data_IF_665071173057
#
_entry.id   IF_665071173057
#
_cell.length_a   1.000
_cell.length_b   1.000
_cell.length_c   1.000
_cell.angle_alpha   90.00
_cell.angle_beta   90.00
_cell.angle_gamma   90.00
#
_symmetry.space_group_name_H-M   'P 1'
#
loop_
_entity.id
_entity.type
_entity.pdbx_description
1 polymer ?
#
# COMPACT_ATOMS: atom_id res chain seq x y z
N UNK A 1 -11.38 -9.69 6.50
CA UNK A 1 -11.87 -10.84 6.16
C UNK A 1 -13.65 -10.76 5.22
N UNK A 2 -13.12 -10.76 3.77
CA UNK A 2 -14.20 -10.75 2.74
C UNK A 2 -14.95 -9.18 2.91
N UNK A 3 -14.02 -8.55 2.44
CA UNK A 3 -14.75 -6.70 2.15
C UNK A 3 -15.03 -6.46 0.79
N UNK A 4 -15.93 -5.84 0.96
CA UNK A 4 -16.70 -5.58 -0.27
C UNK A 4 -16.92 -4.10 -0.40
N UNK A 5 -16.71 -3.62 -1.38
CA UNK A 5 -16.85 -2.07 -1.63
C UNK A 5 -17.67 -2.08 -3.67
N UNK A 6 -18.39 -1.40 -3.38
CA UNK A 6 -19.13 -0.70 -4.70
C UNK A 6 -19.54 0.72 -4.44
N UNK A 7 -19.76 0.94 -5.42
CA UNK A 7 -19.88 2.88 -6.14
C UNK A 7 -21.62 2.48 -6.59
N UNK A 8 -22.70 2.75 -5.94
CA UNK A 8 -23.96 2.17 -6.64
C UNK A 8 -24.05 0.78 -6.79
N UNK A 9 -24.11 0.83 -8.03
CA UNK A 9 -24.06 -0.69 -9.02
C UNK A 9 -22.60 -0.99 -9.04
N UNK A 10 -21.96 -0.39 -9.36
CA UNK A 10 -20.39 -1.25 -9.46
C UNK A 10 -20.01 -1.41 -8.44
N UNK A 11 -19.30 -2.76 -8.60
CA UNK A 11 -18.46 -3.42 -7.61
C UNK A 11 -16.77 -3.37 -7.79
N UNK A 12 -16.39 -2.96 -6.76
CA UNK A 12 -15.01 -2.75 -7.21
C UNK A 12 -14.07 -3.79 -6.61
N UNK A 13 -14.89 -4.11 -5.32
CA UNK A 13 -14.11 -5.01 -4.71
C UNK A 13 -15.36 -5.86 -4.17
N UNK A 14 -14.77 -7.29 -4.20
CA UNK A 14 -16.28 -8.13 -3.96
C UNK A 14 -15.41 -9.40 -3.56
N UNK A 15 -16.01 -9.28 -1.68
CA UNK A 15 -15.26 -10.34 -0.94
C UNK A 15 -13.79 -10.65 -0.75
N UNK A 16 -12.76 -9.73 -0.64
CA UNK A 16 -11.63 -9.65 -0.70
C UNK A 16 -11.13 -10.14 0.96
N UNK A 17 -10.58 -10.72 0.71
CA UNK A 17 -9.70 -11.51 2.15
C UNK A 17 -8.42 -11.43 2.23
N UNK A 18 -7.58 -11.23 3.18
CA UNK A 18 -6.26 -11.10 3.28
C UNK A 18 -5.03 -10.84 4.36
N UNK A 19 -4.17 -11.19 4.96
CA UNK A 19 -3.83 -10.84 5.90
C UNK A 19 -2.09 -10.27 5.56
N UNK A 20 -1.81 -8.79 6.51
CA UNK A 20 -0.35 -8.37 6.42
C UNK A 20 -0.05 -8.19 7.79
N UNK A 21 1.73 -8.75 8.05
CA UNK A 21 2.02 -9.37 9.41
C UNK A 21 2.76 -8.12 9.38
N UNK A 22 3.68 -8.08 10.41
CA UNK A 22 4.34 -6.54 11.07
C UNK A 22 5.81 -7.18 10.42
N UNK A 23 6.01 -6.10 9.22
CA UNK A 23 7.30 -5.99 8.64
C UNK A 23 6.90 -6.58 7.55
N UNK A 24 5.71 -7.30 6.87
CA UNK A 24 5.42 -6.89 5.25
C UNK A 24 6.09 -5.99 4.43
N UNK A 25 5.95 -6.60 3.45
CA UNK A 25 5.90 -5.42 2.33
C UNK A 25 5.06 -5.70 0.90
N UNK A 26 4.31 -5.29 0.88
CA UNK A 26 3.11 -5.51 -0.01
C UNK A 26 3.08 -4.16 -0.90
N UNK A 27 3.07 -5.07 -1.98
CA UNK A 27 2.98 -4.02 -3.35
C UNK A 27 1.57 -4.72 -4.11
N UNK A 28 0.54 -3.62 -3.69
CA UNK A 28 -0.61 -3.65 -4.82
C UNK A 28 -0.69 -3.65 -6.21
N UNK A 29 -1.08 -4.35 -6.94
CA UNK A 29 -1.07 -4.08 -8.39
C UNK A 29 -2.42 -4.27 -9.01
N UNK A 30 -2.93 -3.86 -10.07
CA UNK A 30 -4.13 -4.42 -11.37
C UNK A 30 -3.97 -3.23 -12.01
N UNK A 31 -4.99 -3.17 -12.64
CA UNK A 31 -5.55 -2.06 -14.13
C UNK A 31 -6.34 -0.52 -13.46
N UNK A 32 -6.10 0.62 -13.85
CA UNK A 32 -6.40 1.60 -13.27
C UNK A 32 -7.81 1.54 -13.48
N UNK A 33 -8.17 2.00 -12.31
CA UNK A 33 -9.55 1.72 -11.70
C UNK A 33 -9.97 0.20 -11.13
N UNK A 34 -9.04 -0.77 -11.16
CA UNK A 34 -9.41 -1.92 -10.45
C UNK A 34 -9.88 -2.10 -8.32
N UNK A 35 -9.63 -0.33 -7.90
CA UNK A 35 -9.30 -0.33 -6.69
C UNK A 35 -8.48 -0.58 -5.48
N UNK A 36 -7.26 -0.38 -6.56
CA UNK A 36 -6.50 -0.53 -5.65
C UNK A 36 -5.90 0.69 -4.44
N UNK A 37 -6.15 2.11 -5.17
CA UNK A 37 -6.68 3.41 -4.08
C UNK A 37 -7.79 3.57 -3.11
N UNK A 38 -8.76 2.92 -3.50
CA UNK A 38 -9.81 2.42 -3.28
C UNK A 38 -9.78 1.17 -1.54
N UNK A 39 -8.84 0.04 -1.81
CA UNK A 39 -8.58 -0.38 -0.63
C UNK A 39 -7.88 0.16 0.18
N UNK A 40 -6.51 1.01 -0.23
CA UNK A 40 -5.55 1.62 0.54
C UNK A 40 -6.85 2.79 1.48
N UNK A 41 -7.61 3.11 1.02
CA UNK A 41 -8.53 4.34 1.46
C UNK A 41 -9.56 3.30 2.63
N UNK A 42 -9.62 2.63 2.09
CA UNK A 42 -10.54 1.62 3.28
C UNK A 42 -9.51 1.35 4.28
N UNK A 43 -8.19 0.50 4.29
CA UNK A 43 -7.52 0.22 5.16
C UNK A 43 -6.49 1.66 6.26
N UNK A 44 -6.93 2.89 5.33
CA UNK A 44 -6.65 3.73 6.41
C UNK A 44 -7.94 4.16 7.49
N UNK A 45 -8.71 3.99 7.03
CA UNK A 45 -10.04 4.98 7.73
C UNK A 45 -10.75 5.80 6.89
N UNK A 46 -10.31 6.05 5.59
CA UNK A 46 -10.84 7.40 5.04
C UNK A 46 -12.15 6.71 4.62
N UNK A 47 -12.45 5.60 4.44
CA UNK A 47 -13.19 5.25 3.31
C UNK A 47 -13.99 4.15 4.64
N UNK A 48 -15.26 3.66 4.24
CA UNK A 48 -16.10 2.71 5.06
C UNK A 48 -16.04 1.44 3.74
N UNK A 49 -15.99 0.22 3.98
CA UNK A 49 -16.36 -1.39 3.53
C UNK A 49 -17.85 -1.03 3.64
N UNK A 50 -18.63 -1.56 2.95
CA UNK A 50 -20.30 -1.98 2.94
C UNK A 50 -20.20 -3.20 3.32
N UNK A 51 -19.56 -4.49 3.40
CA UNK A 51 -19.68 -5.51 4.13
C UNK A 51 -17.99 -6.20 4.16
N UNK A 52 -17.88 -7.74 5.22
CA UNK A 52 -16.76 -7.73 5.55
C UNK A 52 -16.05 -6.84 6.72
N UNK A 53 -14.88 -7.19 7.42
CA UNK A 53 -14.32 -6.52 8.86
C UNK A 53 -12.73 -6.70 8.28
N UNK A 54 -12.28 -5.49 8.76
CA UNK A 54 -10.78 -5.99 8.89
C UNK A 54 -10.20 -5.36 10.44
N UNK A 55 -9.63 -5.49 10.85
CA UNK A 55 -8.63 -5.49 11.96
C UNK A 55 -7.18 -4.36 11.79
N UNK A 56 -7.03 -3.72 12.69
CA UNK A 56 -5.63 -3.02 12.81
C UNK A 56 -5.82 -3.05 14.27
N UNK A 57 -4.45 -2.88 14.96
CA UNK A 57 -4.33 -3.07 16.68
C UNK A 57 -4.43 -1.64 16.52
N UNK A 58 -5.04 -1.30 18.19
CA UNK A 58 -5.70 -0.06 18.31
C UNK A 58 -3.85 0.84 18.68
N UNK A 59 -3.03 0.67 18.76
CA UNK A 59 -1.99 1.34 19.08
C UNK A 59 -1.27 1.72 17.62
N UNK A 60 -1.53 0.96 16.71
CA UNK A 60 -0.74 0.82 15.33
C UNK A 60 -0.77 2.56 15.27
N UNK A 61 0.51 2.89 14.48
CA UNK A 61 0.70 4.12 14.23
C UNK A 61 0.40 3.93 12.65
N UNK A 62 -0.69 4.47 11.72
CA UNK A 62 -0.77 4.60 10.18
C UNK A 62 -0.13 5.86 9.94
N UNK A 63 0.59 5.76 8.31
CA UNK A 63 1.24 6.94 8.01
C UNK A 63 0.41 6.51 6.59
N UNK A 64 -0.15 7.70 6.03
CA UNK A 64 -0.64 7.55 4.56
C UNK A 64 -0.06 8.50 3.39
N UNK A 65 0.80 8.31 2.23
CA UNK A 65 0.43 8.71 1.30
C UNK A 65 -0.37 9.19 0.46
N UNK A 66 -1.32 10.07 -0.19
CA UNK A 66 -2.13 9.85 -1.32
C UNK A 66 -1.89 10.42 -2.08
N UNK A 67 -2.18 10.09 -3.40
CA UNK A 67 -1.76 10.08 -4.58
C UNK A 67 -1.72 11.84 -5.38
N UNK A 68 -2.62 12.17 -4.86
CA UNK A 68 -3.31 13.63 -4.89
C UNK A 68 -2.40 14.76 -4.12
N UNK A 69 -1.68 14.15 -3.59
CA UNK A 69 -0.57 15.18 -2.45
C UNK A 69 -1.68 16.37 -2.14
N UNK A 70 -2.48 16.44 -1.51
CA UNK A 70 -3.48 17.90 -0.70
C UNK A 70 -2.26 17.68 0.95
N UNK A 71 -1.20 18.04 0.43
CA UNK A 71 -0.64 18.67 1.47
C UNK A 71 -1.10 20.15 1.63
N UNK A 72 -1.33 20.83 2.23
CA UNK A 72 -2.38 22.24 2.32
C UNK A 72 -1.21 22.66 3.90
N UNK A 73 -0.72 23.93 3.69
CA UNK A 73 -0.13 24.41 4.85
C UNK A 73 0.54 25.61 4.86
N UNK A 74 0.01 26.56 5.64
CA UNK A 74 0.22 28.10 5.94
C UNK A 74 1.61 28.48 6.27
N UNK A 75 2.47 26.75 6.68
CA UNK A 75 3.52 27.10 7.13
C UNK A 75 4.84 27.18 6.14
N UNK A 76 5.65 27.19 6.50
CA UNK A 76 7.19 27.37 5.50
C UNK A 76 7.35 25.70 5.54
N UNK A 77 8.42 24.96 5.11
CA UNK A 77 8.98 23.82 4.70
C UNK A 77 9.93 23.68 5.82
N UNK A 78 9.76 24.20 6.70
CA UNK A 78 11.29 23.70 7.91
C UNK A 78 10.14 23.72 8.84
N UNK A 79 9.11 24.60 9.29
CA UNK A 79 7.86 24.66 10.72
C UNK A 79 7.59 23.06 9.95
N UNK A 80 6.72 23.14 9.23
CA UNK A 80 6.13 22.09 8.90
C UNK A 80 7.04 20.73 9.79
N UNK A 81 8.19 20.36 9.34
CA UNK A 81 8.97 19.54 9.60
C UNK A 81 8.98 19.49 10.85
N UNK A 82 9.34 20.69 11.89
CA UNK A 82 9.54 20.52 12.96
C UNK A 82 8.24 20.70 13.54
N UNK A 83 7.42 20.70 13.72
CA UNK A 83 6.12 20.29 14.08
C UNK A 83 6.34 18.58 14.68
N UNK A 84 6.83 17.95 13.61
CA UNK A 84 6.85 16.33 13.77
C UNK A 84 7.10 16.02 15.04
N UNK A 85 8.96 16.58 15.38
CA UNK A 85 9.32 17.18 16.64
C UNK A 85 9.50 17.93 17.61
N UNK A 86 7.80 18.42 17.64
CA UNK A 86 7.71 19.64 18.78
C UNK A 86 8.19 18.96 20.03
N UNK A 87 8.17 18.03 20.64
CA UNK A 87 8.76 17.72 21.64
C UNK A 87 9.91 17.33 21.93
N UNK A 88 10.56 17.75 21.59
CA UNK A 88 12.11 17.71 21.55
C UNK A 88 12.61 19.20 22.47
N UNK A 89 12.13 20.24 21.07
CA UNK A 89 12.24 21.33 22.13
C UNK A 89 11.69 21.70 23.38
N UNK A 90 10.32 21.13 23.84
CA UNK A 90 9.88 21.14 24.91
C UNK A 90 10.72 20.66 26.17
N UNK A 91 11.29 19.41 25.93
CA UNK A 91 12.21 18.58 26.47
C UNK A 91 13.48 19.58 26.56
N UNK A 92 13.63 19.74 25.70
CA UNK A 92 15.06 20.47 25.53
C UNK A 92 15.44 21.75 26.78
N UNK A 93 14.07 22.80 26.77
CA UNK A 93 13.41 23.79 27.61
C UNK A 93 13.12 23.34 28.95
N UNK A 94 12.74 22.15 28.80
CA UNK A 94 12.99 21.64 30.14
C UNK A 94 13.71 20.98 31.13
N UNK A 95 14.45 20.51 30.66
CA UNK A 95 16.01 20.14 30.70
C UNK A 95 16.71 21.35 31.27
N UNK A 96 16.40 22.59 30.64
CA UNK A 96 17.18 23.62 30.93
C UNK A 96 16.38 24.36 32.37
N UNK A 97 15.42 24.29 32.61
CA UNK A 97 14.66 24.52 33.47
C UNK A 97 15.19 23.71 34.75
N UNK A 98 15.28 22.48 34.55
CA UNK A 98 15.73 21.44 35.48
C UNK A 98 17.25 22.01 35.96
N UNK A 99 18.44 22.22 35.00
CA UNK A 99 19.59 22.56 35.51
C UNK A 99 19.50 23.79 36.27
N UNK A 100 18.80 24.95 35.69
CA UNK A 100 18.81 26.20 36.57
C UNK A 100 18.46 26.21 38.06
N UNK A 101 17.34 25.54 38.13
CA UNK A 101 16.71 24.66 39.36
C UNK A 101 17.71 24.05 40.26
N UNK A 102 19.08 23.20 40.23
CA UNK A 102 19.73 22.82 40.15
C UNK A 102 20.81 23.52 40.92
N UNK A 103 21.35 24.35 39.90
CA UNK A 103 22.39 25.41 39.84
C UNK A 103 22.20 26.04 40.62
N UNK A 104 20.88 26.84 41.04
CA UNK A 104 20.57 28.17 42.17
C UNK A 104 20.34 27.53 43.37
N UNK A 105 20.72 26.05 43.53
CA UNK A 105 20.94 25.37 45.12
C UNK A 105 22.04 25.15 45.84
N UNK A 106 22.17 25.97 47.21
CA UNK A 106 23.52 25.72 47.88
C UNK A 106 24.17 23.51 48.11
N UNK A 107 22.46 23.08 47.58
CA UNK A 107 22.68 21.50 48.83
C UNK A 107 21.90 20.38 47.11
N UNK A 108 22.64 19.53 46.82
CA UNK A 108 21.90 19.37 45.38
C UNK A 108 21.03 18.80 45.73
N UNK A 109 19.94 18.84 45.03
CA UNK A 109 18.39 18.70 45.27
C UNK A 109 18.32 16.78 44.71
N UNK A 110 18.86 15.62 45.12
CA UNK A 110 18.45 14.38 44.72
C UNK A 110 17.09 14.33 43.56
N UNK A 111 16.20 14.62 44.10
CA UNK A 111 14.93 14.94 43.36
C UNK A 111 14.76 15.22 41.80
N UNK A 112 15.59 16.64 41.84
CA UNK A 112 15.89 17.55 40.84
C UNK A 112 16.70 16.43 39.99
N UNK A 113 17.88 16.13 40.42
CA UNK A 113 19.02 15.25 40.08
C UNK A 113 18.13 14.22 38.85
N UNK A 114 16.93 13.38 39.80
CA UNK A 114 16.58 12.11 39.19
C UNK A 114 16.00 12.66 38.08
N UNK A 115 14.75 13.36 38.12
CA UNK A 115 13.85 14.03 36.79
C UNK A 115 14.50 14.56 35.98
N UNK A 116 16.06 15.29 36.20
CA UNK A 116 16.56 15.23 34.72
C UNK A 116 17.36 14.65 34.41
N UNK A 117 17.73 13.43 34.82
CA UNK A 117 18.66 12.34 34.65
C UNK A 117 17.22 11.25 33.52
N UNK A 118 16.06 10.88 34.32
CA UNK A 118 15.04 10.92 33.88
C UNK A 118 14.89 11.28 32.43
N UNK A 119 14.75 12.38 32.57
CA UNK A 119 14.25 13.31 30.98
C UNK A 119 15.60 13.09 30.08
N UNK A 120 16.69 13.13 30.48
CA UNK A 120 17.58 13.37 29.38
C UNK A 120 17.92 11.99 28.92
N UNK A 121 17.92 10.58 29.29
CA UNK A 121 17.45 9.33 29.24
C UNK A 121 16.36 8.96 28.17
N UNK A 122 15.07 9.58 28.58
CA UNK A 122 13.93 9.72 27.44
C UNK A 122 14.33 10.23 26.15
N UNK A 123 14.60 11.94 26.27
CA UNK A 123 15.01 12.73 25.18
C UNK A 123 16.02 11.63 24.19
N UNK A 124 17.06 11.32 24.67
CA UNK A 124 18.52 10.02 24.01
C UNK A 124 17.53 8.88 23.16
N UNK A 125 16.87 8.48 24.19
CA UNK A 125 15.84 7.31 23.50
C UNK A 125 14.74 7.39 22.64
N UNK A 126 14.12 8.53 22.31
CA UNK A 126 13.44 9.07 21.82
C UNK A 126 14.68 9.74 20.45
N UNK A 127 16.01 9.35 20.53
CA UNK A 127 16.51 10.33 19.12
C UNK A 127 16.73 11.78 19.36
N UNK A 128 16.31 12.52 20.23
CA UNK A 128 16.18 13.86 20.36
C UNK A 128 18.08 13.98 19.98
N UNK A 129 18.59 13.44 20.35
CA UNK A 129 20.41 14.12 19.74
C UNK A 129 20.33 14.13 18.25
N UNK A 130 19.28 13.16 17.46
CA UNK A 130 19.45 12.88 16.30
C UNK A 130 18.55 13.33 15.35
N UNK A 131 17.63 13.95 15.68
CA UNK A 131 16.45 14.46 14.96
C UNK A 131 16.87 15.54 14.14
N UNK A 132 17.79 16.52 14.43
CA UNK A 132 17.80 17.42 13.68
C UNK A 132 18.73 16.91 12.06
N UNK A 133 19.56 16.36 12.81
CA UNK A 133 20.10 15.43 11.58
C UNK A 133 19.52 14.71 10.40
N UNK A 134 18.46 13.91 10.96
CA UNK A 134 17.63 13.25 10.29
C UNK A 134 16.51 14.04 9.61
N UNK A 135 16.29 15.31 10.05
CA UNK A 135 15.35 16.44 9.34
C UNK A 135 16.05 16.79 7.94
N UNK A 136 17.23 16.97 8.20
CA UNK A 136 18.44 17.81 7.07
C UNK A 136 18.49 16.56 6.13
N UNK A 137 18.61 15.64 6.62
CA UNK A 137 18.67 14.31 5.76
C UNK A 137 18.19 13.40 4.91
N UNK A 138 16.98 13.30 5.29
CA UNK A 138 15.70 13.52 4.93
C UNK A 138 15.13 14.61 3.53
N UNK A 139 15.43 15.77 4.18
CA UNK A 139 14.83 17.11 3.08
C UNK A 139 16.01 17.10 2.12
N UNK A 140 17.21 16.85 2.18
CA UNK A 140 18.28 16.92 1.19
C UNK A 140 17.97 15.82 0.13
N UNK A 141 17.68 14.63 1.03
CA UNK A 141 17.65 13.27 0.04
C UNK A 141 15.73 13.78 -1.10
N UNK A 142 14.80 14.58 -0.27
CA UNK A 142 13.69 14.77 -1.55
C UNK A 142 14.29 15.77 -1.78
N UNK A 143 15.36 16.34 -2.09
CA UNK A 143 15.92 17.45 -2.94
C UNK A 143 15.02 18.62 -2.50
N UNK A 144 15.17 19.16 -0.91
CA UNK A 144 14.74 19.95 -0.36
C UNK A 144 16.28 20.59 -0.14
N UNK A 145 16.81 21.74 -0.40
CA UNK A 145 18.14 22.55 0.08
C UNK A 145 17.77 23.42 1.31
N UNK A 146 18.49 23.45 1.87
CA UNK A 146 18.36 24.77 3.02
C UNK A 146 17.68 26.64 2.03
N UNK A 147 18.21 26.63 1.57
CA UNK A 147 17.64 27.63 0.55
C UNK A 147 15.61 27.52 0.60
N UNK A 148 15.51 26.37 0.16
CA UNK A 148 14.29 25.79 0.19
C UNK A 148 12.95 26.01 1.54
N UNK A 149 13.83 26.11 2.80
CA UNK A 149 13.90 26.10 4.41
C UNK A 149 12.41 27.22 4.43
N UNK A 150 12.79 28.42 4.08
CA UNK A 150 11.85 29.29 4.61
C UNK A 150 10.99 29.34 3.15
N UNK A 151 10.56 28.49 2.12
CA UNK A 151 9.83 28.83 1.62
C UNK A 151 8.58 28.22 1.95
N UNK A 152 7.13 28.83 1.84
CA UNK A 152 5.56 28.63 2.02
C UNK A 152 5.09 27.24 1.15
N UNK A 153 4.49 26.46 1.78
CA UNK A 153 4.19 25.59 1.37
C UNK A 153 2.99 25.45 0.05
N UNK A 154 2.67 26.80 0.46
CA UNK A 154 1.31 27.17 -0.46
C UNK A 154 1.91 27.68 -1.85
N UNK A 155 3.42 27.77 -1.98
CA UNK A 155 4.26 28.48 -3.22
C UNK A 155 5.08 27.18 -3.70
N UNK A 156 5.01 25.87 -3.04
CA UNK A 156 5.38 24.89 -4.26
C UNK A 156 5.14 24.20 -4.84
N UNK A 157 5.29 23.99 -5.92
CA UNK A 157 4.73 22.99 -6.91
C UNK A 157 3.94 21.44 -6.87
N UNK A 158 3.20 20.96 -7.57
CA UNK A 158 2.34 19.65 -6.87
C UNK A 158 3.16 18.64 -6.24
N UNK A 159 4.78 18.56 -7.44
CA UNK A 159 5.60 17.85 -7.10
C UNK A 159 6.20 18.02 -5.68
N UNK A 160 6.88 19.23 -5.51
CA UNK A 160 7.45 19.53 -4.59
C UNK A 160 6.60 19.12 -3.45
N UNK A 161 5.29 19.58 -3.10
CA UNK A 161 4.45 19.06 -2.23
C UNK A 161 3.96 17.48 -1.68
N UNK A 162 4.14 16.91 -3.11
CA UNK A 162 4.32 15.39 -2.72
C UNK A 162 5.34 15.15 -2.21
N UNK A 163 6.64 15.75 -2.32
CA UNK A 163 7.89 14.78 -1.69
C UNK A 163 7.95 15.23 -0.80
N UNK A 164 7.29 17.10 -0.24
CA UNK A 164 7.17 17.19 1.16
C UNK A 164 6.78 16.30 2.49
N UNK A 165 5.64 15.97 1.55
CA UNK A 165 4.71 15.02 2.29
C UNK A 165 5.22 13.53 2.74
N UNK A 166 5.71 13.27 1.58
CA UNK A 166 6.52 11.86 2.12
C UNK A 166 7.96 12.11 3.06
N UNK A 167 8.45 13.13 2.79
CA UNK A 167 9.61 13.43 3.79
C UNK A 167 8.60 13.52 5.21
N UNK A 168 7.52 14.49 5.48
CA UNK A 168 7.16 14.56 6.60
C UNK A 168 6.56 12.95 7.29
N UNK A 169 6.02 12.28 5.85
CA UNK A 169 5.70 10.92 6.77
C UNK A 169 6.56 10.26 6.97
N UNK A 170 7.48 9.94 6.52
CA UNK A 170 8.86 8.81 6.77
C UNK A 170 9.57 9.87 7.46
N UNK A 171 9.35 10.63 8.25
CA UNK A 171 9.87 11.44 9.52
C UNK A 171 8.81 10.70 10.79
N UNK A 172 7.95 10.85 10.34
CA UNK A 172 7.08 10.45 11.63
C UNK A 172 7.17 9.06 11.95
N UNK A 173 7.74 7.84 11.54
CA UNK A 173 8.09 6.74 11.39
C UNK A 173 6.63 5.60 11.78
N UNK A 174 5.65 5.59 11.16
CA UNK A 174 4.36 4.98 11.28
C UNK A 174 5.37 3.66 11.38
N UNK A 175 4.35 2.45 12.14
CA UNK A 175 3.69 0.90 12.14
C UNK A 175 3.67 0.46 11.12
N UNK A 176 2.65 1.43 9.79
CA UNK A 176 2.07 1.12 8.89
C UNK A 176 2.49 2.11 7.90
N UNK A 177 2.79 2.06 6.93
CA UNK A 177 3.02 2.80 5.94
C UNK A 177 2.57 2.61 4.46
N UNK A 178 1.26 3.51 4.46
CA UNK A 178 1.08 3.48 2.85
C UNK A 178 1.55 4.19 1.85
N UNK A 179 1.91 4.07 0.54
CA UNK A 179 2.25 4.90 0.04
C UNK A 179 1.13 4.75 -1.28
N UNK A 180 0.42 5.80 -2.22
CA UNK A 180 -0.39 5.46 -3.09
C UNK A 180 0.64 6.12 -4.41
N UNK A 181 1.09 5.80 -5.11
CA UNK A 181 1.99 5.91 -6.24
C UNK A 181 3.09 6.79 -5.91
N UNK A 182 4.04 6.23 -4.71
CA UNK A 182 5.24 7.33 -4.62
C UNK A 182 6.30 7.58 -4.94
N UNK A 183 6.36 6.84 -6.53
CA UNK A 183 7.31 7.33 -7.29
C UNK A 183 7.25 8.47 -7.94
N UNK A 184 5.84 8.76 -8.13
CA UNK A 184 5.42 10.45 -9.34
C UNK A 184 6.14 10.80 -8.74
N UNK A 185 6.87 12.00 -9.78
CA UNK A 185 7.49 12.99 -9.35
C UNK A 185 9.19 13.17 -8.85
N UNK A 186 9.15 11.89 -8.39
CA UNK A 186 10.73 11.48 -8.20
C UNK A 186 11.32 11.69 -9.58
N UNK A 187 12.69 12.73 -8.72
CA UNK A 187 13.68 11.94 -9.89
C UNK A 187 14.42 11.02 -9.86
N UNK A 188 15.56 10.18 -10.58
CA UNK A 188 16.01 8.95 -10.18
C UNK A 188 17.11 8.81 -9.21
N UNK A 189 17.62 10.19 -8.64
CA UNK A 189 18.62 10.28 -7.08
C UNK A 189 17.34 10.05 -5.63
N UNK A 190 16.45 10.74 -5.75
CA UNK A 190 15.49 10.46 -4.87
C UNK A 190 14.60 9.35 -4.75
N UNK A 191 14.47 9.01 -6.22
CA UNK A 191 14.16 7.21 -6.37
C UNK A 191 14.64 6.13 -5.70
N UNK A 192 15.96 5.89 -6.34
CA UNK A 192 17.23 4.88 -5.37
C UNK A 192 17.29 5.14 -4.10
N UNK A 193 17.52 6.49 -3.65
CA UNK A 193 17.05 6.44 -1.97
C UNK A 193 16.12 6.34 -1.44
N UNK A 194 14.81 6.05 -1.80
CA UNK A 194 13.78 5.90 -1.32
C UNK A 194 13.57 4.50 -1.19
N UNK A 195 13.97 3.88 -2.18
CA UNK A 195 14.37 2.13 -1.96
C UNK A 195 15.27 1.79 -1.34
N UNK A 196 16.43 2.86 -1.12
CA UNK A 196 17.13 2.21 0.05
C UNK A 196 16.52 2.09 1.68
N UNK A 197 15.67 3.40 1.69
CA UNK A 197 15.17 3.78 2.86
C UNK A 197 14.12 2.66 2.91
N UNK A 198 13.20 2.41 1.92
CA UNK A 198 12.23 1.39 2.45
C UNK A 198 12.98 -0.06 2.52
N UNK A 199 14.07 -0.01 1.90
CA UNK A 199 14.17 -1.52 2.24
C UNK A 199 14.82 -1.89 3.66
N UNK A 200 15.33 -0.48 4.35
CA UNK A 200 15.81 -0.36 5.89
C UNK A 200 14.77 -0.39 6.62
N UNK A 201 13.49 0.26 6.62
CA UNK A 201 12.17 0.70 6.72
C UNK A 201 11.75 -0.77 7.85
N UNK A 202 12.19 -0.68 9.72
CA UNK A 202 11.48 -1.52 10.49
C UNK A 202 9.94 -2.01 10.88
N UNK A 203 9.26 -0.99 9.64
CA UNK A 203 7.69 -0.83 9.63
C UNK A 203 7.25 -1.92 8.80
N UNK A 204 5.84 -1.54 8.56
CA UNK A 204 4.91 -2.62 7.19
C UNK A 204 5.04 -1.35 6.27
N UNK A 205 5.02 -1.95 5.20
CA UNK A 205 5.25 -1.19 4.15
C UNK A 205 3.92 -1.61 3.11
N UNK A 206 3.00 -1.17 2.49
CA UNK A 206 1.72 -1.29 1.60
C UNK A 206 1.77 -0.10 0.48
N UNK A 207 2.41 -0.61 -0.16
CA UNK A 207 2.25 0.16 -1.30
C UNK A 207 1.75 0.04 -3.24
N UNK A 208 1.11 1.09 -3.54
CA UNK A 208 1.18 1.24 -4.90
C UNK A 208 1.86 1.63 -5.96
N UNK A 209 2.37 0.77 -6.80
CA UNK A 209 3.13 1.62 -7.82
C UNK A 209 3.05 0.56 -9.28
N UNK A 210 2.58 1.73 -9.94
CA UNK A 210 2.92 0.98 -11.71
C UNK A 210 4.71 0.96 -11.91
N UNK A 211 5.60 1.08 -11.43
CA UNK A 211 6.92 0.90 -11.22
C UNK A 211 7.35 -0.36 -10.94
N UNK A 212 7.85 -1.64 -11.80
CA UNK A 212 8.09 -2.60 -11.88
C UNK A 212 9.37 -2.84 -11.33
N UNK A 213 10.04 -2.45 -11.52
CA UNK A 213 11.52 -2.00 -11.13
C UNK A 213 11.60 -1.72 -9.58
N UNK A 214 10.51 -0.83 -9.42
CA UNK A 214 10.57 -0.22 -7.40
C UNK A 214 9.97 -1.20 -6.86
N UNK A 215 8.74 -2.11 -7.26
CA UNK A 215 7.94 -3.11 -6.72
C UNK A 215 9.38 -4.20 -6.41
N UNK A 216 9.68 -4.45 -7.24
CA UNK A 216 10.73 -5.57 -7.56
C UNK A 216 12.02 -5.35 -6.24
N UNK A 217 12.32 -4.38 -6.10
CA UNK A 217 13.66 -4.16 -5.27
C UNK A 217 12.74 -3.41 -3.92
N UNK A 218 11.87 -3.63 -3.61
CA UNK A 218 10.99 -3.22 -2.58
C UNK A 218 10.02 -3.64 -1.74
N UNK A 219 9.66 -4.79 -2.73
CA UNK A 219 8.12 -6.20 -2.00
C UNK A 219 8.65 -6.95 -1.99
N UNK A 220 8.16 -7.51 -0.82
CA UNK A 220 8.61 -9.61 -0.64
C UNK A 220 6.70 -9.86 -0.93
N UNK A 221 6.00 -9.26 -1.19
CA UNK A 221 4.62 -10.00 -1.25
C UNK A 221 3.44 -9.24 -2.04
N UNK A 222 3.09 -9.60 -3.42
CA UNK A 222 2.25 -8.98 -4.38
C UNK A 222 0.40 -9.44 -4.25
N UNK A 223 -0.31 -8.04 -3.90
CA UNK A 223 -1.79 -8.32 -3.90
C UNK A 223 -2.09 -7.62 -5.20
N UNK A 224 -2.50 -8.66 -6.06
CA UNK A 224 -2.92 -8.40 -7.39
C UNK A 224 -4.48 -8.22 -7.34
N UNK A 225 -4.91 -7.03 -7.95
CA UNK A 225 -6.37 -6.64 -8.04
C UNK A 225 -7.04 -7.04 -9.43
N UNK A 226 -7.65 -8.17 -9.64
CA UNK A 226 -7.90 -8.26 -10.98
C UNK A 226 -10.12 -8.76 -11.06
N UNK A 227 -10.38 -8.56 -11.76
CA UNK A 227 -11.66 -8.74 -11.60
C UNK A 227 -12.35 -8.73 -10.14
N UNK A 228 -12.40 -7.61 -9.59
CA UNK A 228 -13.18 -7.02 -7.99
C UNK A 228 -12.61 -8.28 -7.45
N UNK A 229 -11.34 -9.69 -7.81
CA UNK A 229 -11.00 -10.14 -6.70
C UNK A 229 -9.37 -9.81 -6.75
N UNK A 230 -9.20 -10.38 -5.55
CA UNK A 230 -7.71 -10.17 -4.91
C UNK A 230 -7.02 -11.29 -4.78
N UNK A 231 -5.56 -11.33 -5.63
CA UNK A 231 -4.93 -12.78 -5.34
C UNK A 231 -3.77 -12.66 -4.60
N UNK A 232 -3.20 -13.05 -4.02
CA UNK A 232 -1.71 -13.20 -3.34
C UNK A 232 -0.71 -13.68 -3.69
N UNK A 233 0.29 -13.31 -3.89
CA UNK A 233 1.96 -13.99 -4.60
C UNK A 233 2.79 -13.82 -3.53
N UNK A 234 3.25 -14.75 -3.01
CA UNK A 234 4.19 -14.62 -2.05
C UNK A 234 5.67 -14.79 -2.93
N UNK A 235 6.10 -13.56 -3.38
CA UNK A 235 7.23 -13.17 -3.62
C UNK A 235 7.52 -11.75 -4.28
N UNK A 236 8.32 -11.22 -4.82
CA UNK A 236 9.04 -9.88 -5.32
C UNK A 236 7.55 -9.77 -7.06
N UNK A 237 7.89 -8.90 -7.71
CA UNK A 237 7.43 -8.99 -8.89
C UNK A 237 7.79 -9.44 -9.92
N UNK A 238 9.04 -9.71 -9.78
CA UNK A 238 9.52 -10.34 -11.28
C UNK A 238 9.02 -12.28 -10.90
N UNK A 239 9.03 -12.70 -9.27
CA UNK A 239 8.17 -14.07 -9.23
C UNK A 239 6.69 -13.60 -9.45
N UNK A 240 6.02 -12.75 -8.77
CA UNK A 240 4.60 -12.65 -9.36
C UNK A 240 4.51 -12.37 -10.83
N UNK A 241 5.30 -11.92 -11.75
CA UNK A 241 4.82 -12.03 -13.69
C UNK A 241 5.45 -13.36 -13.76
N UNK A 242 6.22 -14.20 -13.13
CA UNK A 242 6.10 -15.74 -13.56
C UNK A 242 5.19 -16.07 -13.11
N UNK A 243 4.71 -16.13 -11.78
CA UNK A 243 3.72 -17.23 -11.56
C UNK A 243 2.41 -16.69 -12.28
N UNK A 244 1.90 -15.49 -12.66
CA UNK A 244 0.82 -14.66 -13.24
C UNK A 244 0.89 -15.71 -15.11
N UNK A 245 2.09 -15.70 -15.42
CA UNK A 245 1.94 -16.21 -16.55
C UNK A 245 1.53 -17.83 -16.24
N UNK A 246 2.33 -18.52 -15.99
CA UNK A 246 2.27 -19.94 -15.62
C UNK A 246 0.30 -20.20 -15.69
N UNK A 247 -0.01 -19.60 -14.82
CA UNK A 247 -1.35 -19.50 -13.88
C UNK A 247 -2.31 -19.48 -15.37
N UNK A 248 -2.20 -18.21 -15.97
CA UNK A 248 -3.00 -17.55 -17.34
C UNK A 248 -2.83 -18.94 -18.60
N UNK A 249 -1.83 -19.30 -18.34
CA UNK A 249 -1.49 -20.15 -19.29
C UNK A 249 -2.10 -21.23 -19.09
N UNK A 250 -2.57 -22.08 -17.78
CA UNK A 250 -3.62 -23.12 -17.11
C UNK A 250 -4.86 -22.60 -17.63
N UNK A 251 -5.48 -21.59 -17.00
CA UNK A 251 -6.60 -20.99 -17.00
C UNK A 251 -6.88 -21.10 -18.32
N UNK A 252 -5.85 -20.77 -19.54
CA UNK A 252 -6.35 -20.86 -21.06
C UNK A 252 -6.42 -22.39 -21.69
N UNK A 253 -5.52 -22.99 -21.16
CA UNK A 253 -5.85 -24.46 -21.65
C UNK A 253 -7.07 -25.14 -20.98
N UNK A 254 -7.44 -25.03 -19.71
CA UNK A 254 -8.54 -25.39 -19.04
C UNK A 254 -9.83 -24.25 -20.04
N UNK A 255 -9.95 -23.27 -20.18
CA UNK A 255 -10.95 -23.02 -21.07
C UNK A 255 -10.99 -23.53 -22.58
N UNK A 256 -9.86 -23.79 -23.22
CA UNK A 256 -10.10 -24.41 -24.56
C UNK A 256 -10.31 -25.92 -24.38
N UNK A 257 -9.91 -26.60 -23.67
CA UNK A 257 -10.55 -27.86 -23.35
C UNK A 257 -12.03 -28.13 -22.93
N UNK A 258 -12.40 -27.34 -22.55
CA UNK A 258 -13.99 -27.14 -21.90
C UNK A 258 -14.51 -26.94 -23.42
N UNK A 259 -13.96 -25.47 -24.22
CA UNK A 259 -14.63 -25.29 -25.39
C UNK A 259 -14.74 -26.82 -26.76
N UNK A 260 -13.82 -27.29 -26.42
CA UNK A 260 -13.93 -28.22 -27.13
C UNK A 260 -14.20 -29.35 -26.77
N UNK A 261 -14.97 -29.70 -25.59
CA UNK A 261 -16.07 -30.84 -24.99
C UNK A 261 -17.36 -29.88 -25.55
N UNK A 262 -17.52 -29.20 -25.29
CA UNK A 262 -18.89 -28.36 -25.59
C UNK A 262 -19.17 -28.39 -26.56
N UNK A 263 -18.55 -28.09 -28.03
CA UNK A 263 -18.05 -28.53 -29.20
C UNK A 263 -18.31 -29.81 -29.67
N UNK A 264 -18.14 -30.84 -29.14
CA UNK A 264 -18.24 -32.16 -29.61
C UNK A 264 -19.54 -32.62 -28.37
N UNK A 265 -20.08 -32.16 -27.62
CA UNK A 265 -21.27 -32.25 -27.03
C UNK A 265 -22.79 -32.02 -28.10
N UNK A 266 -22.22 -30.75 -28.60
CA UNK A 266 -23.08 -29.80 -29.32
C UNK A 266 -23.00 -30.57 -31.18
N UNK A 267 -21.87 -30.87 -31.38
CA UNK A 267 -22.08 -32.16 -32.79
C UNK A 267 -23.11 -33.33 -32.37
N UNK A 268 -22.27 -33.92 -31.48
CA UNK A 268 -23.22 -35.20 -31.16
C UNK A 268 -24.77 -34.83 -30.91
N UNK A 269 -25.16 -34.28 -30.00
CA UNK A 269 -26.58 -33.01 -30.36
C UNK A 269 -27.17 -33.09 -31.53
N UNK A 270 -26.24 -32.37 -32.82
CA UNK A 270 -26.66 -32.24 -33.87
C UNK A 270 -27.42 -33.50 -34.00
N UNK A 271 -26.04 -34.25 -34.73
CA UNK A 271 -25.94 -35.77 -35.08
C UNK A 271 -27.33 -36.58 -34.53
N UNK A 272 -27.40 -36.91 -33.59
CA UNK A 272 -28.54 -37.68 -32.86
C UNK A 272 -29.83 -36.64 -33.24
N UNK A 273 -30.34 -35.51 -33.27
CA UNK A 273 -31.67 -34.99 -34.13
C UNK A 273 -31.65 -35.08 -35.22
N UNK A 274 -30.73 -35.12 -36.53
CA UNK A 274 -30.74 -35.56 -37.58
C UNK A 274 -31.78 -36.94 -38.14
N UNK A 275 -30.66 -37.90 -36.75
CA UNK A 275 -31.10 -38.95 -37.28
C UNK A 275 -32.30 -39.81 -37.06
N UNK A 276 -33.00 -38.72 -36.26
CA UNK A 276 -34.92 -39.26 -36.04
C UNK A 276 -35.42 -39.79 -35.34
N UNK A 277 -34.90 -41.07 -34.66
CA UNK A 277 -35.17 -41.57 -34.06
C UNK A 277 -35.49 -41.44 -32.36
N UNK A 278 -36.52 -41.84 -31.96
CA UNK A 278 -36.91 -41.56 -30.37
C UNK A 278 -35.95 -41.70 -29.54
N UNK A 279 -35.40 -42.53 -29.48
CA UNK A 279 -34.05 -43.11 -28.84
C UNK A 279 -32.81 -42.18 -28.72
N UNK A 280 -32.88 -41.55 -29.55
CA UNK A 280 -31.78 -40.74 -30.28
C UNK A 280 -32.46 -39.11 -29.96
N UNK A 281 -33.63 -38.95 -29.93
CA UNK A 281 -34.12 -37.74 -29.43
C UNK A 281 -33.80 -37.56 -28.26
N UNK A 282 -34.22 -38.31 -27.36
CA UNK A 282 -34.45 -38.32 -25.76
C UNK A 282 -32.66 -38.54 -25.18
N UNK A 283 -31.83 -39.28 -26.21
CA UNK A 283 -30.18 -38.80 -25.70
C UNK A 283 -29.93 -37.14 -26.05
N UNK A 284 -30.32 -36.78 -27.36
CA UNK A 284 -30.07 -35.78 -27.56
C UNK A 284 -30.64 -34.46 -26.41
N UNK A 285 -31.69 -34.60 -25.61
CA UNK A 285 -32.25 -33.57 -24.80
C UNK A 285 -32.09 -34.02 -23.34
N UNK A 286 -31.44 -35.24 -22.99
CA UNK A 286 -30.32 -35.41 -21.89
C UNK A 286 -29.00 -34.66 -21.94
N UNK A 287 -28.46 -34.22 -23.13
CA UNK A 287 -26.90 -34.21 -23.43
C UNK A 287 -27.41 -32.32 -23.51
N UNK A 288 -28.23 -32.14 -23.69
CA UNK A 288 -28.68 -30.94 -23.69
C UNK A 288 -28.66 -30.20 -22.41
N UNK A 289 -29.74 -30.88 -21.50
CA UNK A 289 -30.03 -30.53 -20.29
C UNK A 289 -28.62 -30.95 -19.33
N UNK A 290 -27.65 -31.60 -19.61
CA UNK A 290 -26.27 -31.58 -19.37
C UNK A 290 -25.35 -30.38 -19.72
N UNK A 291 -25.60 -29.93 -20.70
CA UNK A 291 -25.04 -28.30 -21.15
C UNK A 291 -25.30 -27.42 -20.79
N UNK A 292 -26.45 -27.55 -20.64
CA UNK A 292 -27.48 -26.46 -20.13
C UNK A 292 -26.91 -25.88 -18.20
N UNK A 293 -26.35 -27.10 -17.42
CA UNK A 293 -26.16 -27.24 -16.63
C UNK A 293 -24.48 -26.64 -15.66
N UNK A 294 -23.84 -27.06 -17.54
CA UNK A 294 -22.77 -26.95 -17.02
C UNK A 294 -22.19 -25.71 -16.82
N UNK A 295 -21.38 -25.60 -15.82
CA UNK A 295 -20.81 -23.91 -15.53
C UNK A 295 -20.25 -23.33 -16.65
N UNK A 296 -20.09 -22.72 -17.51
CA UNK A 296 -19.49 -22.22 -18.76
C UNK A 296 -18.10 -21.22 -18.41
N UNK A 297 -16.87 -21.48 -18.66
CA UNK A 297 -15.56 -20.59 -18.09
C UNK A 297 -15.98 -19.84 -19.16
N UNK A 298 -15.93 -18.67 -18.52
CA UNK A 298 -15.51 -17.07 -19.60
C UNK A 298 -14.18 -17.30 -20.07
N UNK A 299 -13.97 -16.49 -21.43
CA UNK A 299 -12.83 -16.42 -21.75
C UNK A 299 -11.93 -15.36 -21.09
N UNK A 300 -10.71 -16.31 -21.09
CA UNK A 300 -9.70 -15.51 -19.75
C UNK A 300 -9.36 -14.25 -20.71
N UNK A 301 -9.39 -13.11 -20.17
CA UNK A 301 -8.72 -11.82 -20.57
C UNK A 301 -7.08 -11.87 -21.47
N UNK A 302 -7.42 -11.42 -22.61
CA UNK A 302 -5.99 -11.30 -23.13
C UNK A 302 -4.63 -10.70 -22.09
N UNK A 303 -3.76 -11.02 -22.29
CA UNK A 303 -2.50 -10.29 -21.51
C UNK A 303 -2.86 -8.59 -22.69
N UNK A 304 -3.34 -7.94 -21.91
CA UNK A 304 -2.98 -6.73 -22.43
C UNK A 304 -1.43 -5.88 -21.68
N UNK A 305 0.21 -6.58 -22.53
CA UNK A 305 1.19 -6.09 -22.40
C UNK A 305 1.29 -4.94 -22.32
N UNK A 306 0.67 -4.05 -21.09
CA UNK A 306 1.76 -2.59 -21.12
C UNK A 306 2.29 -2.53 -19.88
#
# INVERSE_FOLDING_TARGET
KDLTKAYGTDVILDKVSFHINKGDRVGIIGINGAGKSTLLKMLTGEMSCESGDYFISADTKIGYLKQDGEFESENTVIEEVDRIFDRFPKMEQEMEQLLQQIESKEIPDEILLEKYDALQEEYKQQGGYTYKSEITGILSSMAFGEESYGKKISSLSGGERTRLALACLLLKKPDILFLDEPTNHLDIGTLKWLEQYLKNYNGTIVLVSHDRYFLDQTVNRIFEIENHKLTIYEGNYSFYATERKVRREAEFRKFEKQQKEIRRQEDMIRRFKQRGTEKLAKRAASREKRLAAMDVMDRPDADHGR
#
